data_IF_160492342506
#
_entry.id   IF_160492342506
#
_cell.length_a   1.000
_cell.length_b   1.000
_cell.length_c   1.000
_cell.angle_alpha   90.00
_cell.angle_beta   90.00
_cell.angle_gamma   90.00
#
_symmetry.space_group_name_H-M   'P 1'
#
loop_
_entity.id
_entity.type
_entity.pdbx_description
1 polymer ?
#
# COMPACT_ATOMS: atom_id res chain seq x y z
N UNK A 1 2.01 0.88 -17.85
CA UNK A 1 1.86 1.72 -16.40
C UNK A 1 1.76 0.39 -15.39
N UNK A 2 1.93 0.38 -13.49
CA UNK A 2 1.93 -0.71 -13.38
C UNK A 2 1.51 0.03 -11.84
N UNK A 3 0.30 -0.19 -11.87
CA UNK A 3 -0.64 0.14 -10.66
C UNK A 3 -0.47 -0.43 -9.25
N UNK A 4 -0.55 -1.82 -9.42
CA UNK A 4 -0.87 -2.59 -8.40
C UNK A 4 -0.26 -3.98 -9.02
N UNK A 5 0.77 -4.41 -7.57
CA UNK A 5 1.18 -6.23 -7.94
C UNK A 5 0.75 -6.95 -6.90
N UNK A 6 -0.20 -8.35 -7.00
CA UNK A 6 -0.10 -9.33 -6.56
C UNK A 6 0.67 -10.70 -6.69
N UNK A 7 0.93 -11.41 -5.66
CA UNK A 7 2.27 -12.33 -5.50
C UNK A 7 2.87 -12.43 -4.41
N UNK A 8 3.62 -13.59 -4.71
CA UNK A 8 4.22 -14.79 -3.52
C UNK A 8 5.66 -13.61 -3.00
N UNK A 9 5.60 -13.14 -1.61
CA UNK A 9 6.83 -12.70 -1.18
C UNK A 9 8.10 -13.52 -1.57
N UNK A 10 8.92 -13.43 -2.35
CA UNK A 10 10.23 -14.25 -2.25
C UNK A 10 10.95 -13.80 -1.43
N UNK A 11 11.43 -12.82 -0.93
CA UNK A 11 12.69 -12.15 -0.60
C UNK A 11 12.42 -11.05 0.17
N UNK A 12 12.88 -10.71 0.93
CA UNK A 12 12.79 -9.73 1.99
C UNK A 12 13.99 -8.79 2.91
N UNK A 13 14.77 -7.95 1.49
CA UNK A 13 15.63 -7.14 1.64
C UNK A 13 15.39 -5.51 2.54
N UNK A 14 14.78 -4.75 3.52
CA UNK A 14 14.51 -3.75 3.74
C UNK A 14 15.61 -2.32 3.21
N UNK A 15 14.97 -2.05 1.79
CA UNK A 15 14.23 -1.38 2.05
C UNK A 15 13.23 -1.88 0.37
N UNK A 16 14.06 -3.15 0.20
CA UNK A 16 13.53 -3.72 -1.09
C UNK A 16 12.47 -5.41 -0.81
N UNK A 17 11.55 -5.75 -1.67
CA UNK A 17 11.10 -7.04 -1.49
C UNK A 17 10.70 -7.36 -3.14
N UNK A 18 11.24 -8.43 -2.65
CA UNK A 18 11.33 -9.33 -3.84
C UNK A 18 9.64 -10.23 -4.80
N UNK A 19 8.71 -9.79 -5.45
CA UNK A 19 7.83 -9.98 -5.28
C UNK A 19 7.30 -10.94 -6.59
N UNK A 20 7.23 -11.98 -6.57
CA UNK A 20 6.50 -13.05 -7.79
C UNK A 20 5.58 -12.57 -8.35
N UNK A 21 5.17 -12.27 -9.42
CA UNK A 21 4.25 -12.46 -10.30
C UNK A 21 3.99 -13.09 -11.17
N UNK A 22 2.90 -14.12 -11.59
CA UNK A 22 3.26 -14.77 -12.84
C UNK A 22 4.73 -15.37 -13.70
N UNK A 23 5.33 -15.84 -12.19
CA UNK A 23 7.10 -16.84 -12.72
C UNK A 23 7.86 -15.52 -12.51
N UNK A 24 7.52 -13.79 -12.89
CA UNK A 24 8.20 -12.47 -13.32
C UNK A 24 8.27 -12.37 -11.38
N UNK A 25 9.63 -12.09 -11.11
CA UNK A 25 9.83 -11.51 -10.07
C UNK A 25 10.28 -10.02 -9.84
N UNK A 26 9.75 -9.17 -9.27
CA UNK A 26 9.56 -7.69 -9.06
C UNK A 26 10.25 -7.40 -8.32
N UNK A 27 11.31 -6.47 -8.04
CA UNK A 27 12.06 -5.95 -7.01
C UNK A 27 11.12 -4.54 -6.72
N UNK A 28 10.45 -4.28 -5.49
CA UNK A 28 9.68 -3.41 -5.22
C UNK A 28 10.68 -2.41 -4.08
N UNK A 29 10.81 -0.88 -4.11
CA UNK A 29 11.01 -0.57 -2.98
C UNK A 29 9.87 0.23 -2.15
N UNK A 30 10.03 0.11 -0.89
CA UNK A 30 8.81 0.30 -0.24
C UNK A 30 9.44 1.03 1.20
N UNK A 31 8.26 1.86 2.00
CA UNK A 31 9.00 2.25 3.14
C UNK A 31 9.05 1.78 4.07
N UNK A 32 9.97 1.92 4.87
CA UNK A 32 10.32 0.88 6.03
C UNK A 32 9.16 0.98 7.05
N UNK A 33 7.41 2.00 7.51
CA UNK A 33 6.70 1.75 7.97
C UNK A 33 5.82 0.38 7.01
N UNK A 34 5.85 0.73 5.88
CA UNK A 34 4.87 0.01 5.01
C UNK A 34 5.72 -1.86 4.95
N UNK A 35 7.04 -1.87 4.96
CA UNK A 35 7.65 -2.74 4.79
C UNK A 35 7.34 -3.75 6.56
N UNK A 36 6.88 -3.40 7.16
CA UNK A 36 6.75 -3.88 8.58
C UNK A 36 5.21 -4.92 8.69
N UNK A 37 4.12 -4.33 8.19
CA UNK A 37 2.92 -4.80 7.74
C UNK A 37 2.80 -5.87 6.82
N UNK A 38 3.88 -6.03 5.64
CA UNK A 38 4.31 -7.18 4.94
C UNK A 38 4.18 -8.82 5.38
N UNK A 39 3.23 -9.44 4.65
CA UNK A 39 3.07 -10.90 5.20
C UNK A 39 4.33 -11.14 5.02
N UNK A 40 4.61 -12.85 5.49
CA UNK A 40 5.77 -13.36 5.98
C UNK A 40 5.90 -14.24 4.11
N UNK A 41 7.95 -14.06 4.35
CA UNK A 41 8.08 -14.68 2.57
C UNK A 41 7.47 -16.23 2.75
N UNK A 42 7.19 -16.39 1.03
CA UNK A 42 6.10 -17.54 1.09
C UNK A 42 4.67 -17.07 0.63
N UNK A 43 4.32 -15.74 1.56
CA UNK A 43 3.19 -16.06 1.32
C UNK A 43 2.60 -14.58 0.65
N UNK A 44 1.36 -14.52 0.05
CA UNK A 44 0.72 -13.70 -1.03
C UNK A 44 0.56 -12.57 -0.50
N UNK A 45 0.88 -11.15 -1.28
CA UNK A 45 1.32 -9.74 -0.94
C UNK A 45 0.21 -9.20 -1.82
N UNK A 46 -0.47 -7.89 -1.80
CA UNK A 46 -0.83 -7.25 -2.24
C UNK A 46 -0.28 -5.14 -1.91
N UNK A 47 0.40 -5.06 -3.35
CA UNK A 47 1.02 -3.88 -3.62
C UNK A 47 0.77 -2.81 -4.02
N UNK A 48 -0.12 -1.48 -3.85
CA UNK A 48 -0.02 -0.50 -4.56
C UNK A 48 1.41 0.51 -5.18
N UNK A 49 1.64 -0.02 -6.83
CA UNK A 49 2.60 0.57 -7.01
C UNK A 49 2.63 2.01 -7.50
N UNK A 50 3.84 2.48 -7.50
CA UNK A 50 4.45 3.59 -8.11
C UNK A 50 5.93 3.33 -9.10
N UNK A 51 5.66 3.50 -10.69
CA UNK A 51 6.29 3.10 -11.43
C UNK A 51 6.99 4.61 -11.94
N UNK A 52 8.56 4.44 -11.78
CA UNK A 52 9.19 5.53 -12.24
C UNK A 52 10.23 5.04 -13.45
N UNK A 53 10.03 6.05 -14.14
CA UNK A 53 11.50 5.63 -15.41
C UNK A 53 11.99 6.36 -15.74
N UNK A 54 13.15 6.71 -15.40
CA UNK A 54 14.20 7.39 -15.77
C UNK A 54 14.97 6.96 -17.22
N UNK A 55 15.79 7.55 -17.28
CA UNK A 55 16.30 7.16 -18.50
C UNK A 55 17.75 5.96 -18.88
N UNK A 56 18.24 5.72 -17.43
CA UNK A 56 18.86 5.08 -16.86
C UNK A 56 18.53 3.95 -15.81
N UNK A 57 17.01 3.96 -15.06
CA UNK A 57 16.64 3.13 -14.77
C UNK A 57 14.95 3.16 -14.31
N UNK A 58 14.48 1.86 -14.23
CA UNK A 58 13.26 1.30 -14.02
C UNK A 58 12.97 1.31 -12.97
N UNK A 59 12.40 1.93 -11.89
CA UNK A 59 12.32 1.74 -10.47
C UNK A 59 10.40 1.26 -9.83
N UNK A 60 10.47 0.30 -9.09
CA UNK A 60 8.89 0.43 -8.85
C UNK A 60 8.98 0.54 -7.45
N UNK A 61 8.07 1.78 -6.78
CA UNK A 61 8.18 1.99 -5.81
C UNK A 61 6.80 1.61 -5.21
N UNK A 62 6.78 0.59 -3.81
CA UNK A 62 5.45 -0.06 -3.47
C UNK A 62 5.03 0.86 -2.13
N UNK A 63 3.66 0.02 -1.90
CA UNK A 63 2.64 0.69 -0.53
C UNK A 63 1.71 -0.29 -0.61
N UNK A 64 1.47 -0.27 1.05
CA UNK A 64 0.60 -0.80 1.39
C UNK A 64 -1.05 -0.38 1.20
N UNK A 65 -1.23 1.10 1.04
CA UNK A 65 -2.66 1.34 1.02
C UNK A 65 -2.32 2.29 -0.17
N UNK A 66 -3.68 2.60 -0.62
CA UNK A 66 -4.00 3.56 -2.03
C UNK A 66 -3.38 5.02 -1.84
N UNK A 67 -3.62 5.27 -0.14
CA UNK A 67 -3.09 6.45 0.48
C UNK A 67 -2.03 7.21 0.64
N UNK A 68 -0.80 6.15 1.15
CA UNK A 68 0.66 6.50 1.10
C UNK A 68 0.94 6.39 -0.29
N UNK A 69 0.42 5.66 -1.37
CA UNK A 69 0.92 5.87 -2.92
C UNK A 69 0.28 7.60 -3.06
N UNK A 70 -0.25 8.00 -2.89
CA UNK A 70 -0.92 9.68 -2.70
C UNK A 70 -0.14 10.32 -2.18
N UNK A 71 0.42 9.60 -1.29
CA UNK A 71 1.42 10.90 -0.31
C UNK A 71 2.72 11.07 -1.22
N UNK A 72 2.84 9.92 -1.64
CA UNK A 72 4.41 9.32 -2.16
C UNK A 72 4.26 10.55 -3.61
N UNK A 73 3.29 10.42 -4.39
CA UNK A 73 3.19 10.90 -5.47
C UNK A 73 2.62 12.36 -5.42
N UNK A 74 2.77 12.82 -4.22
CA UNK A 74 2.62 14.15 -3.81
C UNK A 74 3.95 15.09 -3.56
N UNK A 75 4.41 14.24 -2.59
CA UNK A 75 5.68 14.18 -2.68
C UNK A 75 7.19 14.90 -3.29
N UNK A 76 7.04 13.87 -4.55
CA UNK A 76 7.89 13.62 -5.64
C UNK A 76 7.37 14.50 -6.94
N UNK A 77 6.24 15.30 -6.67
CA UNK A 77 6.01 16.40 -7.17
C UNK A 77 6.61 18.00 -6.60
N UNK A 78 6.65 18.20 -5.47
CA UNK A 78 7.67 19.05 -4.87
C UNK A 78 9.13 18.66 -5.30
N UNK A 79 9.82 20.23 -5.51
CA UNK A 79 10.87 20.62 -6.01
C UNK A 79 11.85 20.16 -4.98
N UNK A 80 12.66 19.65 -5.43
CA UNK A 80 13.80 19.11 -4.32
C UNK A 80 13.59 17.64 -3.68
N UNK A 81 12.60 16.79 -3.67
CA UNK A 81 11.87 15.19 -3.41
C UNK A 81 11.76 14.89 -4.29
N UNK A 82 12.85 14.27 -4.53
CA UNK A 82 13.39 12.91 -5.41
C UNK A 82 12.48 11.44 -4.88
N UNK A 83 12.04 10.59 -5.51
CA UNK A 83 11.48 9.53 -5.02
C UNK A 83 12.43 8.62 -3.66
N UNK A 84 13.61 8.92 -3.71
CA UNK A 84 14.80 8.37 -2.26
C UNK A 84 14.47 9.54 -1.01
N UNK A 85 13.99 10.78 -1.95
CA UNK A 85 13.73 11.30 -0.27
C UNK A 85 12.70 11.14 0.49
N UNK A 86 11.54 10.71 -0.81
CA UNK A 86 10.06 10.84 -0.48
C UNK A 86 9.93 9.28 0.36
N UNK A 87 10.17 8.40 -0.01
CA UNK A 87 11.26 6.91 0.79
C UNK A 87 11.44 7.40 2.05
N UNK A 88 12.51 8.02 2.37
CA UNK A 88 13.12 8.81 3.76
C UNK A 88 12.01 9.10 4.66
N UNK A 89 11.23 9.89 4.17
CA UNK A 89 9.93 10.71 4.63
C UNK A 89 9.18 9.84 4.97
N UNK A 90 8.64 8.70 4.72
CA UNK A 90 7.73 7.69 4.67
C UNK A 90 8.36 6.58 5.64
N UNK A 91 9.30 6.48 5.40
CA UNK A 91 10.55 5.66 6.54
C UNK A 91 10.85 6.20 8.04
N UNK A 92 10.75 7.26 7.93
CA UNK A 92 11.27 7.54 9.52
C UNK A 92 9.80 8.13 9.93
N UNK A 93 8.73 8.44 9.25
CA UNK A 93 7.45 8.93 10.00
C UNK A 93 5.93 8.30 9.23
N UNK A 94 4.71 7.89 9.25
CA UNK A 94 3.98 7.50 9.59
C UNK A 94 3.01 8.63 8.15
N UNK A 95 2.51 8.28 7.09
CA UNK A 95 1.46 9.48 6.59
C UNK A 95 0.62 10.13 7.44
N UNK A 96 0.23 9.96 8.23
CA UNK A 96 -0.94 10.86 9.43
C UNK A 96 0.14 11.56 10.11
N UNK A 97 1.63 10.85 10.59
CA UNK A 97 2.50 11.98 11.49
C UNK A 97 2.96 12.95 10.68
N UNK A 98 3.28 13.15 9.00
CA UNK A 98 4.01 13.59 8.36
C UNK A 98 2.55 14.60 8.06
N UNK A 99 1.10 14.37 7.37
CA UNK A 99 0.39 14.95 7.48
C UNK A 99 -0.07 15.91 8.78
N UNK A 100 -0.04 15.58 10.20
CA UNK A 100 -0.02 16.15 11.13
C UNK A 100 1.39 17.73 11.14
N UNK A 101 2.64 17.07 10.70
CA UNK A 101 3.53 17.73 11.25
C UNK A 101 3.36 18.64 10.19
N UNK A 102 2.87 18.50 9.20
CA UNK A 102 2.65 19.53 8.09
C UNK A 102 1.60 20.64 8.33
N UNK A 103 0.37 20.00 8.99
CA UNK A 103 -0.66 21.06 9.34
C UNK A 103 -0.25 22.08 10.62
N UNK A 104 0.87 21.66 11.47
CA UNK A 104 1.14 21.88 12.82
C UNK A 104 2.71 22.70 12.19
N UNK A 105 3.04 22.84 10.84
CA UNK A 105 4.38 23.33 10.60
C UNK A 105 5.50 23.00 11.25
N UNK A 106 5.53 21.69 12.00
CA UNK A 106 6.57 21.51 12.56
C UNK A 106 8.05 20.76 11.59
N UNK A 107 8.91 22.21 11.55
CA UNK A 107 10.37 21.94 10.90
C UNK A 107 11.09 21.31 11.04
N UNK A 108 11.22 21.43 12.67
CA UNK A 108 11.94 20.66 13.40
C UNK A 108 12.03 18.90 13.27
N UNK A 109 10.63 18.37 12.99
CA UNK A 109 10.42 16.95 12.86
C UNK A 109 11.29 16.56 10.92
N UNK A 110 11.20 17.48 10.31
CA UNK A 110 11.59 16.99 9.02
C UNK A 110 12.85 17.21 9.03
N UNK A 111 13.68 18.26 9.39
CA UNK A 111 14.91 18.69 8.99
C UNK A 111 15.74 17.40 9.88
N UNK A 112 15.32 16.75 11.10
CA UNK A 112 15.79 15.36 11.33
C UNK A 112 15.73 14.14 10.71
N UNK A 113 15.13 14.21 9.35
CA UNK A 113 15.17 13.29 8.31
C UNK A 113 16.47 13.38 7.34
N UNK A 114 17.33 12.19 7.01
CA UNK A 114 18.37 12.35 6.17
C UNK A 114 18.04 13.00 4.71
N UNK A 115 19.08 14.15 4.19
CA UNK A 115 19.08 14.58 3.22
C UNK A 115 17.87 16.05 3.38
N UNK A 116 17.15 15.96 4.48
CA UNK A 116 16.60 17.34 4.47
C UNK A 116 16.98 18.49 5.13
N UNK A 117 17.16 19.44 4.90
CA UNK A 117 17.53 20.41 5.35
C UNK A 117 16.63 21.54 5.58
N UNK A 118 16.52 22.76 6.01
CA UNK A 118 15.99 23.64 6.78
C UNK A 118 15.25 24.27 6.17
N UNK A 119 15.83 24.85 4.92
CA UNK A 119 15.30 25.63 3.77
C UNK A 119 14.31 24.22 2.59
N UNK A 120 15.33 22.83 3.00
CA UNK A 120 13.69 22.12 2.00
C UNK A 120 12.80 21.98 2.58
N UNK A 121 12.64 21.58 4.38
CA UNK A 121 11.93 21.29 5.52
C UNK A 121 10.55 22.52 4.88
N UNK A 122 10.78 23.83 5.57
CA UNK A 122 10.03 25.16 4.98
C UNK A 122 9.60 25.06 3.97
N UNK A 123 10.03 24.88 2.71
CA UNK A 123 9.38 24.93 1.55
C UNK A 123 8.68 24.05 1.00
N UNK A 124 9.01 22.22 1.87
CA UNK A 124 7.90 21.46 1.34
C UNK A 124 6.67 21.50 2.34
N UNK A 125 6.88 22.30 3.58
CA UNK A 125 5.49 22.59 4.40
C UNK A 125 4.65 23.38 4.01
N UNK A 126 5.49 24.60 3.13
CA UNK A 126 4.11 25.20 2.76
C UNK A 126 3.19 24.80 0.98
N UNK A 127 4.33 23.59 -0.12
CA UNK A 127 4.10 22.96 -1.03
C UNK A 127 2.81 22.18 -0.34
N UNK A 128 3.51 21.52 0.86
CA UNK A 128 2.30 19.86 0.94
C UNK A 128 1.15 20.97 1.93
N UNK A 129 1.01 21.73 2.23
CA UNK A 129 -0.20 22.40 2.89
C UNK A 129 -0.94 22.93 1.92
N UNK A 130 -0.87 23.68 0.96
CA UNK A 130 -1.33 23.77 -0.21
C UNK A 130 -1.88 22.73 -0.90
N UNK A 131 -0.70 21.60 -1.43
CA UNK A 131 -1.81 20.63 -1.28
C UNK A 131 -2.93 19.40 -1.04
N UNK A 132 -2.51 19.35 0.39
CA UNK A 132 -3.44 19.20 1.49
C UNK A 132 -4.88 19.45 1.32
N UNK A 133 -5.00 20.89 1.17
CA UNK A 133 -6.04 21.74 0.77
C UNK A 133 -6.69 20.76 -0.31
N UNK A 134 -6.22 20.83 -1.38
CA UNK A 134 -7.12 20.31 -2.87
C UNK A 134 -7.52 18.65 -2.36
N UNK A 135 -6.65 17.71 -1.54
CA UNK A 135 -6.72 16.50 -1.62
C UNK A 135 -7.57 15.97 -0.23
N UNK A 136 -8.68 17.09 0.31
CA UNK A 136 -9.12 16.79 1.79
C UNK A 136 -10.42 15.70 1.66
N UNK A 137 -10.41 15.20 -0.05
CA UNK A 137 -11.27 14.05 0.03
C UNK A 137 -10.79 12.57 0.13
N UNK A 138 -9.19 12.37 -0.54
CA UNK A 138 -8.39 11.20 -0.97
C UNK A 138 -8.21 10.63 0.01
N UNK A 139 -7.05 11.38 0.97
CA UNK A 139 -6.38 11.23 2.01
C UNK A 139 -6.91 10.53 3.35
N UNK A 140 -7.76 10.85 3.91
CA UNK A 140 -8.70 11.28 4.77
C UNK A 140 -9.59 9.85 5.01
N UNK A 141 -10.66 9.65 4.07
CA UNK A 141 -11.16 8.29 3.47
C UNK A 141 -10.82 7.00 3.73
N UNK A 142 -11.14 6.02 4.67
CA UNK A 142 -10.33 5.03 4.96
C UNK A 142 -11.18 4.29 3.65
N UNK A 143 -10.18 3.88 2.25
CA UNK A 143 -11.52 3.16 1.80
C UNK A 143 -11.08 1.75 2.34
N UNK A 144 -12.42 1.49 3.48
CA UNK A 144 -12.79 -0.09 3.06
C UNK A 144 -13.33 -0.35 1.86
N UNK A 145 -12.36 -1.21 1.61
CA UNK A 145 -12.51 -1.84 -0.02
C UNK A 145 -10.97 -2.29 -0.52
N UNK A 146 -9.95 -3.38 -0.46
CA UNK A 146 -10.73 -4.35 -0.99
C UNK A 146 -10.21 -5.90 0.22
N UNK A 147 -11.23 -6.05 1.05
CA UNK A 147 -11.11 -7.58 1.95
C UNK A 147 -11.39 -8.31 0.56
N UNK A 148 -10.44 -8.64 -0.39
CA UNK A 148 -11.06 -9.90 -1.28
C UNK A 148 -10.90 -11.21 -0.22
N UNK A 149 -12.26 -11.77 0.81
CA UNK A 149 -12.64 -12.66 1.17
C UNK A 149 -13.23 -13.62 -0.38
N UNK A 150 -12.01 -14.27 -0.62
CA UNK A 150 -12.80 -15.64 -1.50
C UNK A 150 -14.05 -15.99 -1.20
N UNK A 151 -14.82 -16.24 -1.93
CA UNK A 151 -16.13 -16.67 -1.78
C UNK A 151 -15.44 -18.75 -1.24
N UNK A 152 -16.00 -18.37 0.11
CA UNK A 152 -15.86 -19.80 0.42
C UNK A 152 -17.12 -20.56 0.19
N UNK A 153 -17.11 -21.67 -0.66
CA UNK A 153 -18.72 -22.21 -1.11
C UNK A 153 -19.47 -22.93 -0.58
N UNK A 154 -20.42 -22.33 -0.74
CA UNK A 154 -21.48 -22.85 0.39
C UNK A 154 -21.76 -24.58 0.05
N UNK A 155 -21.15 -25.33 1.00
CA UNK A 155 -21.36 -27.05 1.21
C UNK A 155 -21.49 -26.84 2.92
N UNK A 156 -22.83 -25.76 3.07
CA UNK A 156 -23.50 -26.42 4.29
C UNK A 156 -25.54 -27.37 4.54
N UNK A 157 -25.26 -28.40 4.24
CA UNK A 157 -25.95 -29.08 4.88
C UNK A 157 -27.79 -29.04 4.69
N UNK A 158 -28.30 -30.23 4.19
CA UNK A 158 -29.54 -30.27 5.38
C UNK A 158 -30.80 -30.27 4.87
N UNK A 159 -31.03 -31.02 3.77
CA UNK A 159 -32.47 -31.58 3.24
C UNK A 159 -33.49 -32.12 5.08
N UNK A 160 -34.33 -30.97 5.43
CA UNK A 160 -35.25 -31.98 6.32
C UNK A 160 -36.14 -32.16 5.95
N UNK A 161 -36.73 -33.38 6.72
CA UNK A 161 -37.89 -34.41 6.53
C UNK A 161 -38.85 -33.51 6.15
N UNK A 162 -39.73 -34.62 5.21
CA UNK A 162 -41.19 -34.67 5.46
C UNK A 162 -41.90 -35.04 4.13
N UNK A 163 -42.92 -36.14 4.00
CA UNK A 163 -43.93 -36.30 3.23
C UNK A 163 -43.53 -37.56 1.60
N UNK A 164 -43.80 -38.61 1.88
CA UNK A 164 -43.82 -39.52 0.86
C UNK A 164 -44.33 -41.02 0.85
N UNK A 165 -45.32 -41.20 1.62
CA UNK A 165 -46.28 -42.44 1.80
C UNK A 165 -46.35 -42.76 0.65
N UNK A 166 -46.09 -43.90 0.09
CA UNK A 166 -46.53 -44.77 -1.20
C UNK A 166 -46.10 -45.91 -0.91
N UNK A 167 -47.42 -46.98 -0.57
CA UNK A 167 -47.23 -48.20 -0.83
C UNK A 167 -46.48 -48.94 -2.15
N UNK A 168 -46.18 -50.41 -1.74
CA UNK A 168 -45.81 -51.69 -2.36
C UNK A 168 -44.80 -52.10 -1.97
N UNK A 169 -45.17 -53.62 -1.27
CA UNK A 169 -45.66 -54.55 -1.63
C UNK A 169 -44.82 -55.67 -2.54
N UNK A 170 -44.60 -56.60 -2.08
CA UNK A 170 -44.36 -57.95 -2.78
C UNK A 170 -42.93 -58.28 -2.55
N UNK A 171 -42.01 -59.43 -1.81
CA UNK A 171 -42.32 -60.84 -2.26
C UNK A 171 -40.91 -60.87 -2.55
N UNK A 172 -39.97 -62.29 -2.06
CA UNK A 172 -40.32 -63.45 -1.27
C UNK A 172 -39.64 -63.71 -0.30
#
# INVERSE_FOLDING_TARGET
MIGRLRGIILEKQPPLVLLETAGVGYEVHMPMTCFYELPEAGQEAIVFTHFVVREDAQLLYGFNNKQERTLFKELIKTNGVGPKLALAILSGMSAQQFVNAVEREEVASLVKLPGIGKKTAERLIVEMKDRFKGLHGDLFTPAADLVLTSPAGPNGGRCRAGSGCRAGRAGL
#
